data_IF_494286167842
#
_entry.id   IF_494286167842
#
_cell.length_a   1.000
_cell.length_b   1.000
_cell.length_c   1.000
_cell.angle_alpha   90.00
_cell.angle_beta   90.00
_cell.angle_gamma   90.00
#
_symmetry.space_group_name_H-M   'P 1'
#
loop_
_entity.id
_entity.type
_entity.pdbx_description
1 polymer ?
#
# COMPACT_ATOMS: atom_id res chain seq x y z
N UNK A 1 4.76 -18.90 -4.14
CA UNK A 1 3.99 -17.46 -3.45
C UNK A 1 4.60 -16.21 -4.18
N UNK A 2 4.16 -14.97 -4.61
CA UNK A 2 5.04 -14.25 -5.04
C UNK A 2 5.99 -13.05 -4.12
N UNK A 3 6.73 -13.15 -5.41
CA UNK A 3 8.17 -12.45 -4.84
C UNK A 3 7.61 -10.62 -4.41
N UNK A 4 8.90 -10.17 -3.60
CA UNK A 4 8.66 -8.57 -3.35
C UNK A 4 8.62 -7.77 -4.43
N UNK A 5 9.59 -8.34 -5.09
CA UNK A 5 9.44 -7.64 -6.86
C UNK A 5 8.58 -7.75 -7.30
N UNK A 6 8.40 -8.95 -7.12
CA UNK A 6 6.64 -9.26 -8.26
C UNK A 6 5.64 -8.09 -8.24
N UNK A 7 5.41 -8.19 -6.22
CA UNK A 7 3.97 -7.70 -5.36
C UNK A 7 4.19 -6.24 -5.93
N UNK A 8 5.95 -5.48 -5.58
CA UNK A 8 5.89 -3.57 -5.82
C UNK A 8 6.15 -3.31 -7.35
N UNK A 9 6.37 -4.46 -8.40
CA UNK A 9 6.03 -4.27 -9.86
C UNK A 9 4.65 -3.78 -10.23
N UNK A 10 4.27 -4.77 -9.50
CA UNK A 10 2.38 -4.86 -9.90
C UNK A 10 1.65 -3.44 -9.43
N UNK A 11 2.50 -2.79 -8.02
CA UNK A 11 1.73 -1.92 -7.69
C UNK A 11 2.55 -0.67 -8.35
N UNK A 12 3.50 -0.26 -8.32
CA UNK A 12 4.20 0.37 -9.71
C UNK A 12 3.17 0.42 -11.03
N UNK A 13 2.45 -0.45 -10.97
CA UNK A 13 2.21 -0.46 -12.67
C UNK A 13 0.55 -0.08 -12.35
N UNK A 14 0.15 -0.19 -11.26
CA UNK A 14 -1.28 0.79 -10.11
C UNK A 14 -1.66 2.11 -9.72
N UNK A 15 0.11 2.62 -9.99
CA UNK A 15 0.40 4.41 -10.16
C UNK A 15 0.89 4.14 -8.94
N UNK A 16 1.28 3.83 -7.86
CA UNK A 16 1.92 3.65 -6.89
C UNK A 16 3.40 4.36 -6.93
N UNK A 17 4.26 5.21 -5.90
CA UNK A 17 5.62 4.89 -6.20
C UNK A 17 6.53 4.06 -6.07
N UNK A 18 7.37 4.24 -6.34
CA UNK A 18 8.74 2.95 -6.22
C UNK A 18 8.95 2.59 -4.32
N UNK A 19 9.16 3.67 -3.27
CA UNK A 19 8.92 3.42 -2.09
C UNK A 19 7.49 2.99 -1.87
N UNK A 20 6.72 3.43 -1.74
CA UNK A 20 5.27 3.15 -1.41
C UNK A 20 5.00 1.37 -1.69
N UNK A 21 5.45 1.25 -3.07
CA UNK A 21 5.16 0.03 -3.34
C UNK A 21 6.05 -1.52 -2.84
N UNK A 22 7.29 -0.85 -2.37
CA UNK A 22 8.29 -1.59 -1.46
C UNK A 22 7.89 -1.59 -0.04
N UNK A 23 7.45 -0.80 0.65
CA UNK A 23 6.71 -0.56 1.51
C UNK A 23 5.64 -1.42 1.86
N UNK A 24 4.24 -0.99 0.79
CA UNK A 24 3.57 -2.13 0.59
C UNK A 24 3.75 -3.77 0.62
N UNK A 25 4.59 -3.98 -0.21
CA UNK A 25 4.79 -5.39 -0.75
C UNK A 25 5.70 -6.22 0.29
N UNK A 26 6.37 -5.27 1.35
CA UNK A 26 7.27 -6.08 2.67
C UNK A 26 5.72 -6.10 3.66
N UNK A 27 5.21 -5.06 4.15
CA UNK A 27 3.98 -5.57 4.92
C UNK A 27 2.75 -6.63 4.51
N UNK A 28 2.34 -6.60 2.69
CA UNK A 28 1.85 -7.68 2.27
C UNK A 28 2.85 -9.26 2.51
N UNK A 29 3.65 -9.61 2.15
CA UNK A 29 4.49 -10.78 2.67
C UNK A 29 5.15 -11.36 3.92
N UNK A 30 5.82 -9.80 4.54
CA UNK A 30 5.94 -10.28 5.71
C UNK A 30 4.85 -10.21 6.80
N UNK A 31 3.76 -9.33 6.70
CA UNK A 31 2.38 -8.97 8.00
C UNK A 31 2.93 -8.20 8.87
N UNK A 32 4.37 -6.93 8.34
CA UNK A 32 4.49 -6.11 8.93
C UNK A 32 3.49 -5.20 9.10
N UNK A 33 3.59 -3.97 10.11
CA UNK A 33 2.38 -2.93 10.55
C UNK A 33 3.88 -1.78 10.20
N UNK A 34 3.42 -0.70 9.55
CA UNK A 34 3.87 0.52 9.14
C UNK A 34 3.47 1.37 8.95
N UNK A 35 4.01 2.93 9.10
CA UNK A 35 2.74 3.80 9.01
C UNK A 35 3.78 5.04 8.18
N UNK A 36 3.68 5.65 7.53
CA UNK A 36 4.23 6.68 6.13
C UNK A 36 3.86 8.11 6.02
N UNK A 37 4.23 8.68 5.48
CA UNK A 37 3.98 10.21 5.12
C UNK A 37 4.16 10.22 3.74
N UNK A 38 3.61 10.50 2.71
CA UNK A 38 4.09 11.06 1.42
C UNK A 38 3.13 12.49 1.02
N UNK A 39 3.50 12.94 -0.38
CA UNK A 39 2.58 14.25 -0.68
C UNK A 39 2.22 13.54 -2.52
N UNK A 40 2.65 11.96 -2.44
CA UNK A 40 2.27 11.49 -4.30
C UNK A 40 1.21 11.60 -3.99
N UNK A 41 0.20 11.93 -5.25
CA UNK A 41 -1.47 11.77 -5.09
C UNK A 41 -1.83 10.03 -4.98
N UNK A 42 -2.56 10.03 -4.39
CA UNK A 42 -3.92 8.86 -4.30
C UNK A 42 -4.98 8.97 -4.38
N UNK A 43 -5.45 8.59 -5.21
CA UNK A 43 -6.99 8.28 -5.80
C UNK A 43 -7.77 6.98 -5.25
N UNK A 44 -9.01 7.66 -4.86
CA UNK A 44 -9.95 6.14 -4.47
C UNK A 44 -9.94 4.89 -5.53
N UNK A 45 -9.08 5.39 -6.62
CA UNK A 45 -9.54 4.49 -7.54
C UNK A 45 -8.02 3.42 -7.02
N UNK A 46 -7.00 3.80 -6.93
CA UNK A 46 -5.32 3.14 -6.57
C UNK A 46 -6.16 2.47 -5.01
N UNK A 47 -6.81 2.97 -4.64
CA UNK A 47 -6.93 2.58 -3.34
C UNK A 47 -8.17 1.25 -3.10
N UNK A 48 -9.13 1.19 -3.99
CA UNK A 48 -9.61 0.34 -4.33
C UNK A 48 -9.02 -0.93 -5.08
N UNK A 49 -8.31 -0.94 -6.03
CA UNK A 49 -7.54 -1.60 -6.78
C UNK A 49 -6.13 -2.63 -5.74
N UNK A 50 -5.79 -1.25 -4.75
CA UNK A 50 -5.17 -2.21 -3.95
C UNK A 50 -5.67 -2.57 -2.75
N UNK A 51 -6.71 -2.47 -1.97
CA UNK A 51 -8.04 -3.38 -1.49
C UNK A 51 -7.82 -4.69 -2.52
N UNK A 52 -8.20 -5.06 -3.49
CA UNK A 52 -8.65 -5.82 -3.99
C UNK A 52 -7.20 -7.25 -4.40
N UNK A 53 -6.14 -6.03 -5.25
CA UNK A 53 -4.88 -6.66 -4.96
C UNK A 53 -4.41 -7.65 -3.37
N UNK A 54 -4.56 -7.03 -2.15
CA UNK A 54 -4.40 -7.24 -0.98
C UNK A 54 -5.31 -8.82 -0.66
N UNK A 55 -6.90 -8.92 -1.28
CA UNK A 55 -7.48 -9.96 -0.95
C UNK A 55 -6.86 -10.92 -1.90
N UNK A 56 -6.86 -10.91 -3.21
CA UNK A 56 -6.15 -11.47 -4.09
C UNK A 56 -5.16 -12.19 -3.52
N UNK A 57 -4.15 -12.03 -2.93
CA UNK A 57 -3.09 -12.30 -2.56
C UNK A 57 -2.88 -13.28 -1.30
N UNK A 58 -4.34 -12.49 -0.55
CA UNK A 58 -4.75 -13.37 0.71
C UNK A 58 -3.80 -13.38 1.90
N UNK A 59 -3.34 -11.14 1.66
CA UNK A 59 -2.49 -10.99 2.44
C UNK A 59 -3.51 -10.45 4.05
N UNK A 60 -2.77 -10.80 4.87
CA UNK A 60 -3.24 -10.58 6.06
C UNK A 60 -2.86 -8.96 6.59
N UNK A 61 -3.10 -7.92 5.74
CA UNK A 61 -2.75 -6.48 6.31
C UNK A 61 -4.25 -5.88 6.26
N UNK A 62 -4.15 -4.84 6.31
CA UNK A 62 -5.27 -3.60 6.60
C UNK A 62 -4.41 -2.23 5.86
N UNK A 63 -4.90 -1.74 4.75
CA UNK A 63 -4.37 -0.37 4.55
C UNK A 63 -5.19 0.80 4.66
N UNK A 64 -5.09 1.82 5.13
CA UNK A 64 -5.74 2.87 5.98
C UNK A 64 -4.97 4.12 5.16
N UNK A 65 -5.57 4.73 4.28
CA UNK A 65 -4.79 6.55 3.80
C UNK A 65 -5.80 7.28 4.21
N UNK A 66 -5.19 8.17 4.69
CA UNK A 66 -5.87 9.52 5.20
C UNK A 66 -5.36 10.75 4.38
N UNK A 67 -6.11 11.19 3.74
CA UNK A 67 -5.68 12.85 2.75
C UNK A 67 -5.79 13.45 4.22
N UNK A 68 -4.74 14.51 4.36
CA UNK A 68 -4.68 15.55 5.49
C UNK A 68 -4.11 16.69 4.41
N UNK A 69 -5.62 17.36 4.04
CA UNK A 69 -5.73 18.35 2.79
C UNK A 69 -5.17 19.52 3.28
N UNK A 70 -5.02 19.49 4.95
CA UNK A 70 -4.26 20.93 5.41
C UNK A 70 -2.78 20.85 5.28
N UNK A 71 -2.04 19.99 4.55
CA UNK A 71 -0.72 19.85 4.08
C UNK A 71 -0.09 18.75 3.02
N UNK A 72 -1.12 18.59 1.60
CA UNK A 72 -0.70 18.21 0.87
C UNK A 72 -0.19 16.77 1.07
N UNK A 73 -0.38 16.26 1.98
CA UNK A 73 0.43 14.55 2.68
C UNK A 73 -0.97 13.64 2.53
N UNK A 74 -0.34 12.32 2.51
CA UNK A 74 -1.40 11.05 2.90
C UNK A 74 -0.55 10.70 3.95
N UNK A 75 -1.32 10.06 5.19
CA UNK A 75 -1.00 9.24 6.02
C UNK A 75 -1.21 7.98 5.74
N UNK A 76 -0.34 7.03 5.79
CA UNK A 76 -0.30 5.45 5.22
C UNK A 76 -0.30 4.97 6.82
N UNK A 77 -1.23 4.12 6.95
CA UNK A 77 -1.07 3.40 8.27
C UNK A 77 -1.84 2.10 7.70
N UNK A 78 -0.59 0.86 7.62
CA UNK A 78 -0.93 0.01 7.55
C UNK A 78 -0.39 -1.44 8.55
N UNK A 79 -1.64 -2.18 8.78
CA UNK A 79 -1.52 -3.22 10.01
C UNK A 79 -1.78 -4.23 9.17
N UNK A 80 -1.03 -5.27 10.47
CA UNK A 80 -1.36 -6.24 10.11
C UNK A 80 -2.74 -7.35 10.83
N UNK A 81 -3.34 -7.78 10.45
CA UNK A 81 -4.63 -8.71 10.50
C UNK A 81 -4.15 -9.78 11.42
N UNK A 82 -4.15 -9.75 12.71
CA UNK A 82 -3.95 -11.29 13.57
C UNK A 82 -4.63 -12.19 13.44
#
# INVERSE_FOLDING_TARGET
>A
MATEEQVSAELVKMGFSESDSEALADCMLNGNSLSWQNSDPVTDEMLQLLNKFIELNNAKIEVKVKDVATRDKYLWDVRAKR
#
